data_IF_350125393218
#
_entry.id   IF_350125393218
#
_cell.length_a   1.000
_cell.length_b   1.000
_cell.length_c   1.000
_cell.angle_alpha   90.00
_cell.angle_beta   90.00
_cell.angle_gamma   90.00
#
_symmetry.space_group_name_H-M   'P 1'
#
loop_
_entity.id
_entity.type
_entity.pdbx_description
1 polymer ?
#
# COMPACT_ATOMS: atom_id res chain seq x y z
N UNK A 1 -16.65 6.25 -26.04
CA UNK A 1 -16.43 5.11 -26.58
C UNK A 1 -14.36 4.57 -26.39
N UNK A 2 -14.20 3.29 -25.53
CA UNK A 2 -13.16 3.18 -24.63
C UNK A 2 -13.04 1.67 -25.96
N UNK A 3 -12.84 1.85 -27.26
CA UNK A 3 -12.46 0.21 -27.55
C UNK A 3 -10.82 -0.33 -27.42
N UNK A 4 -11.11 -0.64 -26.47
CA UNK A 4 -9.42 -1.74 -25.96
C UNK A 4 -9.28 -2.78 -27.15
N UNK A 5 -8.54 -3.08 -27.78
CA UNK A 5 -7.76 -4.29 -28.51
C UNK A 5 -6.97 -5.44 -27.82
N UNK A 6 -7.46 -5.78 -26.66
CA UNK A 6 -7.17 -6.79 -25.56
C UNK A 6 -8.19 -6.88 -24.76
N UNK A 7 -8.97 -8.43 -24.45
CA UNK A 7 -10.36 -8.33 -23.60
C UNK A 7 -9.69 -9.02 -22.66
N UNK A 8 -8.53 -8.91 -22.15
CA UNK A 8 -8.28 -9.56 -20.85
C UNK A 8 -7.02 -9.00 -19.57
N UNK A 9 -7.09 -7.80 -20.12
CA UNK A 9 -6.27 -6.88 -18.87
C UNK A 9 -6.35 -5.37 -19.30
N UNK A 10 -7.35 -4.73 -18.69
CA UNK A 10 -7.37 -3.54 -18.53
C UNK A 10 -6.84 -3.34 -17.16
N UNK A 11 -5.44 -3.51 -16.92
CA UNK A 11 -4.87 -2.39 -15.87
C UNK A 11 -4.57 -1.44 -15.96
N UNK A 12 -5.76 -0.71 -15.89
CA UNK A 12 -5.56 0.91 -15.76
C UNK A 12 -4.79 1.64 -14.66
N UNK A 13 -3.83 1.61 -14.91
CA UNK A 13 -2.26 2.51 -13.86
C UNK A 13 -3.51 3.24 -12.60
N UNK A 14 -3.38 3.07 -12.09
CA UNK A 14 -4.17 4.19 -10.81
C UNK A 14 -3.19 5.12 -9.97
N UNK A 15 -3.37 5.80 -10.32
CA UNK A 15 -2.57 7.12 -10.04
C UNK A 15 -3.20 8.01 -8.87
N UNK A 16 -2.26 7.32 -7.49
CA UNK A 16 -3.08 7.77 -6.09
C UNK A 16 -2.76 9.17 -5.69
N UNK A 17 -3.88 9.87 -5.17
CA UNK A 17 -3.57 11.48 -5.05
C UNK A 17 -3.47 11.57 -3.42
N UNK A 18 -2.67 12.53 -3.05
CA UNK A 18 -2.22 12.90 -1.97
C UNK A 18 -3.59 12.60 -0.47
N UNK A 19 -3.21 11.85 0.40
CA UNK A 19 -4.31 12.11 0.91
C UNK A 19 -4.42 13.28 1.86
N UNK A 20 -6.17 13.34 2.31
CA UNK A 20 -6.85 14.86 2.58
C UNK A 20 -7.01 14.90 4.10
N UNK A 21 -6.48 15.61 5.05
CA UNK A 21 -7.13 15.26 6.30
C UNK A 21 -8.83 15.62 6.22
N UNK A 22 -9.37 15.31 7.79
CA UNK A 22 -10.54 15.93 7.42
C UNK A 22 -11.44 16.97 7.16
N UNK A 23 -10.84 17.86 7.66
CA UNK A 23 -11.08 19.80 7.23
C UNK A 23 -10.80 19.52 5.72
N UNK A 24 -9.75 19.19 5.00
CA UNK A 24 -9.45 19.61 3.84
C UNK A 24 -11.01 18.24 3.09
N UNK A 25 -11.32 17.30 3.60
CA UNK A 25 -12.31 16.53 2.64
C UNK A 25 -13.42 17.41 2.81
N UNK A 26 -13.86 18.27 4.36
CA UNK A 26 -14.78 18.52 4.38
C UNK A 26 -15.46 19.38 3.61
N UNK A 27 -14.01 20.60 3.54
CA UNK A 27 -14.14 21.75 2.68
C UNK A 27 -14.04 21.27 1.04
N UNK A 28 -13.78 19.76 0.47
CA UNK A 28 -13.83 19.84 -0.64
C UNK A 28 -15.52 19.35 -0.75
N UNK A 29 -15.80 18.83 -0.31
CA UNK A 29 -17.48 18.46 -0.17
C UNK A 29 -17.89 19.54 -0.28
N UNK A 30 -18.34 20.37 0.82
CA UNK A 30 -19.09 21.37 0.82
C UNK A 30 -19.16 22.19 -0.51
N UNK A 31 -17.53 22.44 -1.04
CA UNK A 31 -17.92 23.66 -1.97
C UNK A 31 -18.41 22.25 -3.63
N UNK A 32 -18.33 20.89 -3.52
CA UNK A 32 -19.31 20.18 -4.15
C UNK A 32 -20.55 20.35 -3.76
N UNK A 33 -20.91 20.74 -3.26
CA UNK A 33 -22.56 20.45 -2.78
C UNK A 33 -22.87 19.43 -1.71
N UNK A 34 -22.09 18.45 -1.81
CA UNK A 34 -22.19 16.99 -1.31
C UNK A 34 -22.27 16.95 0.11
N UNK A 35 -22.91 15.75 1.13
CA UNK A 35 -22.22 16.13 2.87
C UNK A 35 -21.24 14.68 2.66
N UNK A 36 -20.60 15.02 3.50
CA UNK A 36 -19.63 13.92 3.79
C UNK A 36 -20.51 13.18 5.31
N UNK A 37 -20.34 12.21 5.55
CA UNK A 37 -20.21 10.81 6.73
C UNK A 37 -18.97 10.77 7.22
N UNK A 38 -18.60 10.40 8.10
CA UNK A 38 -17.47 9.24 8.34
C UNK A 38 -17.63 8.29 8.52
N UNK A 39 -17.37 7.40 8.16
CA UNK A 39 -17.64 5.82 8.41
C UNK A 39 -15.99 4.62 8.55
N UNK A 40 -16.34 3.19 8.99
CA UNK A 40 -15.03 3.03 9.08
C UNK A 40 -14.98 2.09 7.75
N UNK A 41 -13.82 2.70 6.70
CA UNK A 41 -13.52 2.12 5.12
C UNK A 41 -12.11 0.94 5.47
N UNK A 42 -12.20 0.22 5.76
CA UNK A 42 -11.12 -1.16 5.33
C UNK A 42 -10.54 -1.30 4.24
N UNK A 43 -9.21 -0.80 3.78
CA UNK A 43 -8.77 -1.27 2.47
C UNK A 43 -8.64 -2.82 2.21
N UNK A 44 -7.91 -3.69 3.42
CA UNK A 44 -7.66 -5.00 3.40
C UNK A 44 -8.49 -5.93 3.01
N UNK A 45 -10.02 -5.28 3.05
CA UNK A 45 -11.07 -6.43 2.36
C UNK A 45 -11.90 -5.77 1.43
N UNK A 46 -11.08 -5.10 0.74
CA UNK A 46 -11.46 -4.09 -0.39
C UNK A 46 -10.40 -4.45 -1.76
N UNK A 47 -10.70 -5.66 -2.41
CA UNK A 47 -9.93 -5.89 -3.43
C UNK A 47 -10.61 -4.98 -4.75
N UNK A 48 -9.85 -4.83 -5.41
CA UNK A 48 -10.23 -4.06 -7.10
C UNK A 48 -11.54 -4.74 -7.41
N UNK A 49 -12.26 -5.77 -7.31
CA UNK A 49 -13.11 -6.75 -7.69
C UNK A 49 -14.29 -5.83 -7.39
N UNK A 50 -14.32 -5.46 -6.34
CA UNK A 50 -16.06 -5.03 -5.90
C UNK A 50 -16.10 -3.11 -5.98
N UNK A 51 -14.92 -2.33 -5.95
CA UNK A 51 -14.83 -1.03 -5.92
C UNK A 51 -14.06 -0.61 -6.98
N UNK A 52 -14.83 0.89 -7.84
CA UNK A 52 -14.46 1.40 -8.65
C UNK A 52 -14.06 2.80 -8.60
N UNK A 53 -12.13 2.80 -8.62
CA UNK A 53 -11.29 3.40 -8.82
C UNK A 53 -11.78 5.04 -9.46
N UNK A 54 -11.52 6.25 -8.70
CA UNK A 54 -11.88 7.43 -9.79
C UNK A 54 -10.73 8.63 -8.96
N UNK A 55 -10.79 9.90 -9.59
CA UNK A 55 -10.04 10.54 -8.58
C UNK A 55 -11.34 11.63 -7.86
N UNK A 56 -11.18 12.16 -6.95
CA UNK A 56 -11.46 12.71 -6.25
C UNK A 56 -12.89 13.88 -6.35
N UNK A 57 -12.22 14.67 -7.66
CA UNK A 57 -13.11 15.33 -8.35
C UNK A 57 -14.31 14.35 -9.51
N UNK A 58 -13.54 13.21 -10.01
CA UNK A 58 -14.54 12.97 -10.70
C UNK A 58 -15.53 12.10 -9.44
N UNK A 59 -15.36 11.48 -8.85
CA UNK A 59 -15.89 10.79 -7.79
C UNK A 59 -17.24 12.04 -7.40
N UNK A 60 -16.38 13.29 -6.68
CA UNK A 60 -17.79 13.55 -6.66
C UNK A 60 -18.60 14.24 -7.33
N UNK A 61 -18.38 14.68 -8.94
CA UNK A 61 -18.86 15.02 -10.14
C UNK A 61 -19.68 13.91 -10.52
N UNK A 62 -19.15 12.89 -10.15
CA UNK A 62 -20.70 11.75 -10.64
C UNK A 62 -21.55 11.41 -9.56
N UNK A 63 -20.93 11.35 -8.03
CA UNK A 63 -22.17 11.37 -7.13
C UNK A 63 -23.33 12.23 -7.65
N UNK A 64 -22.89 13.61 -7.50
CA UNK A 64 -23.88 14.43 -8.09
C UNK A 64 -24.69 14.59 -9.42
N UNK A 65 -24.42 13.91 -10.00
CA UNK A 65 -24.74 13.23 -11.46
C UNK A 65 -25.55 12.00 -11.15
N UNK A 66 -25.28 11.37 -10.67
CA UNK A 66 -26.11 10.01 -9.93
C UNK A 66 -27.39 10.44 -8.89
N UNK A 67 -27.33 12.32 -8.89
CA UNK A 67 -28.39 11.86 -7.39
C UNK A 67 -28.27 11.76 -5.83
N UNK A 68 -26.71 11.36 -5.97
CA UNK A 68 -26.32 11.44 -4.50
C UNK A 68 -26.16 12.33 -3.78
N UNK A 69 -26.64 12.75 -2.64
CA UNK A 69 -26.45 14.08 -2.16
C UNK A 69 -25.34 13.56 -0.79
N UNK A 70 -24.56 12.79 -0.39
CA UNK A 70 -24.01 12.17 0.63
C UNK A 70 -22.91 11.35 -0.22
N UNK A 71 -21.53 11.32 0.82
CA UNK A 71 -21.10 10.36 0.46
C UNK A 71 -20.34 9.95 1.95
N UNK A 72 -19.99 8.95 2.24
CA UNK A 72 -18.79 8.34 3.52
C UNK A 72 -17.69 8.75 2.90
N UNK A 73 -16.74 8.83 4.24
CA UNK A 73 -15.52 8.89 4.24
C UNK A 73 -14.51 8.64 5.16
N UNK A 74 -13.33 7.91 5.38
CA UNK A 74 -12.51 7.54 6.46
C UNK A 74 -11.02 8.53 6.20
N UNK A 75 -10.47 8.79 7.58
CA UNK A 75 -8.90 9.07 7.29
C UNK A 75 -8.24 8.35 8.53
N UNK A 76 -7.25 8.03 8.00
CA UNK A 76 -6.41 6.82 8.91
C UNK A 76 -5.43 7.72 8.97
N UNK A 77 -4.96 7.51 10.29
CA UNK A 77 -3.64 8.35 10.46
C UNK A 77 -2.90 7.25 11.49
N UNK A 78 -1.25 6.78 11.62
CA UNK A 78 -0.81 5.93 11.95
C UNK A 78 -0.23 6.81 12.79
N UNK A 79 0.08 6.40 14.60
CA UNK A 79 1.32 6.99 15.56
C UNK A 79 2.96 6.27 14.57
N UNK A 80 3.89 7.02 15.32
CA UNK A 80 5.40 6.47 15.16
C UNK A 80 5.27 4.56 15.95
N UNK A 81 5.75 4.51 15.21
CA UNK A 81 5.92 2.78 15.32
C UNK A 81 6.87 2.75 16.52
N UNK A 82 6.21 2.11 17.61
CA UNK A 82 7.48 1.83 18.94
C UNK A 82 7.57 0.21 18.57
N UNK A 83 8.08 0.00 19.87
CA UNK A 83 8.69 -1.59 19.95
C UNK A 83 8.10 -2.73 19.70
N UNK A 84 6.21 -2.42 20.40
CA UNK A 84 4.96 -3.44 20.28
C UNK A 84 4.51 -3.76 18.52
N UNK A 85 4.44 -2.25 18.07
CA UNK A 85 3.89 -2.34 16.57
C UNK A 85 4.86 -2.92 15.72
N UNK A 86 6.41 -2.68 16.14
CA UNK A 86 7.49 -3.69 15.10
C UNK A 86 7.53 -5.52 15.61
N UNK A 87 6.99 -5.64 16.73
CA UNK A 87 6.86 -6.86 17.44
C UNK A 87 5.39 -7.52 16.55
N UNK A 88 4.38 -6.40 16.52
CA UNK A 88 3.25 -7.12 16.05
C UNK A 88 3.43 -7.24 14.52
N UNK A 89 4.23 -6.80 14.06
CA UNK A 89 4.56 -6.41 12.06
C UNK A 89 4.85 -7.97 12.29
N UNK A 90 6.19 -8.03 12.99
CA UNK A 90 6.85 -9.15 13.01
C UNK A 90 6.37 -10.56 13.19
N UNK A 91 5.36 -10.43 13.99
CA UNK A 91 4.48 -11.83 14.10
C UNK A 91 3.65 -12.82 13.15
N UNK A 92 2.92 -11.32 12.43
CA UNK A 92 2.59 -11.27 11.25
C UNK A 92 3.39 -11.86 9.63
N UNK A 93 4.34 -11.01 9.86
CA UNK A 93 5.37 -11.62 9.06
C UNK A 93 6.31 -12.80 8.95
N UNK A 94 6.20 -13.19 10.23
CA UNK A 94 6.29 -14.77 10.64
C UNK A 94 5.87 -15.87 10.08
N UNK A 95 4.24 -15.84 10.42
CA UNK A 95 3.20 -16.44 10.04
C UNK A 95 3.10 -16.45 8.37
N UNK A 96 3.10 -15.18 7.80
CA UNK A 96 3.46 -15.69 6.38
C UNK A 96 4.54 -15.84 5.76
N UNK A 97 5.63 -16.23 6.11
CA UNK A 97 6.74 -16.59 5.88
C UNK A 97 6.91 -17.79 6.03
N UNK A 98 6.58 -18.43 7.38
CA UNK A 98 6.41 -19.83 8.04
C UNK A 98 7.65 -19.91 8.75
N UNK A 99 8.55 -19.18 9.24
CA UNK A 99 9.33 -18.47 10.26
C UNK A 99 9.87 -17.68 11.29
N UNK A 100 10.35 -18.22 11.88
CA UNK A 100 10.35 -17.78 13.50
C UNK A 100 10.54 -16.62 13.47
N UNK A 101 9.60 -15.25 14.29
CA UNK A 101 9.65 -13.83 14.52
C UNK A 101 11.24 -13.60 15.04
N UNK A 102 11.81 -14.34 15.74
CA UNK A 102 12.88 -13.67 16.51
C UNK A 102 14.58 -14.23 15.08
N UNK A 103 14.21 -15.22 14.77
CA UNK A 103 15.03 -15.12 12.88
C UNK A 103 14.60 -13.69 12.44
N UNK A 104 14.11 -13.58 12.06
CA UNK A 104 13.48 -12.36 11.28
C UNK A 104 13.86 -11.08 11.83
N UNK A 105 13.71 -10.73 13.15
CA UNK A 105 14.16 -9.58 14.06
C UNK A 105 16.04 -9.75 13.88
N UNK A 106 16.33 -10.93 14.24
CA UNK A 106 17.70 -11.00 13.99
C UNK A 106 18.50 -10.89 13.07
N UNK A 107 17.73 -11.26 11.96
CA UNK A 107 18.83 -10.98 10.54
C UNK A 107 18.45 -9.99 9.80
N UNK A 108 17.16 -9.14 10.41
CA UNK A 108 17.01 -8.22 9.31
C UNK A 108 17.06 -6.96 10.54
N UNK A 109 17.74 -6.81 11.60
CA UNK A 109 18.17 -5.84 12.90
C UNK A 109 18.71 -4.83 12.26
N UNK A 110 18.86 -4.09 11.09
CA UNK A 110 19.75 -3.18 10.78
C UNK A 110 18.51 -2.57 9.76
N UNK A 111 17.59 -3.40 8.95
CA UNK A 111 16.17 -2.88 8.05
C UNK A 111 15.78 -2.56 9.15
N UNK A 112 15.44 -2.99 10.00
CA UNK A 112 14.30 -2.62 11.32
C UNK A 112 14.70 -0.57 12.01
N UNK A 113 16.12 -1.06 12.39
CA UNK A 113 17.09 0.17 12.63
C UNK A 113 16.18 1.20 11.82
N UNK A 114 16.66 0.81 10.76
CA UNK A 114 16.60 2.04 9.27
C UNK A 114 14.62 2.08 8.86
N UNK A 115 14.08 1.40 9.13
CA UNK A 115 12.54 1.63 9.26
C UNK A 115 12.32 2.32 10.11
N UNK A 116 12.53 2.50 11.18
CA UNK A 116 12.33 3.52 12.39
C UNK A 116 12.77 5.09 12.10
N UNK A 117 14.37 4.66 12.06
CA UNK A 117 14.96 6.03 11.71
C UNK A 117 13.80 6.66 10.68
N UNK A 118 13.33 6.03 9.50
CA UNK A 118 12.71 6.48 8.12
C UNK A 118 11.04 7.15 9.21
N UNK A 119 10.14 6.01 9.83
CA UNK A 119 9.28 6.68 10.49
C UNK A 119 9.30 7.46 11.63
N UNK A 120 10.58 7.33 12.24
CA UNK A 120 10.67 8.92 12.96
C UNK A 120 11.02 10.30 12.34
N UNK A 121 11.19 10.26 11.02
CA UNK A 121 10.56 11.42 9.86
C UNK A 121 9.18 11.85 9.45
N UNK A 122 8.91 10.97 9.45
CA UNK A 122 7.24 11.56 9.56
C UNK A 122 6.42 12.28 10.17
N UNK A 123 5.76 13.08 9.62
CA UNK A 123 4.99 13.91 10.15
C UNK A 123 3.54 12.57 10.49
N UNK A 124 3.64 12.34 11.65
CA UNK A 124 2.72 11.37 12.47
C UNK A 124 1.19 12.31 12.97
N UNK A 125 0.90 13.50 12.56
CA UNK A 125 0.09 14.45 12.15
C UNK A 125 -0.79 14.54 10.52
N UNK A 126 -0.02 14.03 10.00
CA UNK A 126 -0.43 13.92 8.88
C UNK A 126 -1.29 12.59 8.58
N UNK A 127 -2.03 12.40 7.68
CA UNK A 127 -3.14 10.93 7.00
C UNK A 127 -2.06 10.37 6.05
N UNK A 128 -1.77 9.00 6.62
CA UNK A 128 -1.64 8.30 6.15
C UNK A 128 -2.33 7.61 5.01
N UNK A 129 -3.90 7.30 4.68
CA UNK A 129 -4.73 7.13 3.80
C UNK A 129 -5.83 8.01 4.27
N UNK A 130 -6.48 8.28 2.99
CA UNK A 130 -7.95 8.82 3.05
C UNK A 130 -8.63 8.44 1.92
N UNK A 131 -9.79 7.92 2.36
CA UNK A 131 -10.85 7.11 1.59
C UNK A 131 -11.97 7.66 1.57
N UNK A 132 -12.60 8.12 0.59
CA UNK A 132 -14.02 8.70 -0.03
C UNK A 132 -15.08 8.23 -1.19
N UNK A 133 -15.93 7.31 -0.29
CA UNK A 133 -16.71 6.18 -0.80
C UNK A 133 -18.41 6.55 -1.37
N UNK A 134 -18.58 6.30 -2.69
CA UNK A 134 -20.32 7.13 -3.02
C UNK A 134 -20.85 5.32 -3.64
N UNK A 135 -22.00 5.07 -3.02
CA UNK A 135 -22.67 4.00 -3.35
C UNK A 135 -23.54 4.33 -4.29
N UNK A 136 -23.63 3.35 -5.21
CA UNK A 136 -25.25 3.66 -6.08
C UNK A 136 -25.16 2.68 -7.12
N UNK A 137 -26.35 2.50 -7.04
CA UNK A 137 -27.14 1.08 -8.00
C UNK A 137 -26.28 -0.31 -7.82
N UNK A 138 -26.25 -0.60 -6.45
CA UNK A 138 -25.24 -2.09 -6.64
C UNK A 138 -23.81 -1.98 -6.63
N UNK A 139 -23.27 -0.63 -6.83
CA UNK A 139 -21.85 -0.76 -6.84
C UNK A 139 -21.05 0.56 -6.10
N UNK A 140 -19.89 0.47 -5.40
CA UNK A 140 -19.33 1.34 -4.51
C UNK A 140 -18.17 1.91 -5.76
N UNK A 141 -17.80 3.01 -5.68
CA UNK A 141 -16.90 3.81 -6.23
C UNK A 141 -16.55 4.40 -5.34
N UNK A 142 -15.27 4.89 -5.28
CA UNK A 142 -13.98 5.18 -4.21
C UNK A 142 -13.14 6.04 -4.93
N UNK A 143 -12.34 7.18 -3.78
CA UNK A 143 -11.01 7.59 -4.52
C UNK A 143 -10.11 6.67 -2.64
N UNK A 144 -9.19 7.16 -3.03
CA UNK A 144 -8.29 6.86 -2.34
C UNK A 144 -6.73 7.59 -2.47
N UNK A 145 -6.80 8.12 -1.12
CA UNK A 145 -5.68 9.07 -1.26
C UNK A 145 -4.64 8.48 -0.36
N UNK A 146 -3.02 8.23 -0.42
CA UNK A 146 -2.14 7.45 -0.41
C UNK A 146 -1.11 8.73 -0.57
N UNK A 147 -0.58 8.12 0.97
CA UNK A 147 0.81 9.28 1.29
C UNK A 147 2.15 7.95 1.44
N UNK A 148 3.10 8.21 0.94
CA UNK A 148 4.21 7.38 0.77
C UNK A 148 4.68 7.36 2.18
N UNK A 149 4.48 6.36 2.61
CA UNK A 149 4.72 5.71 3.98
C UNK A 149 5.22 4.23 4.13
N UNK A 150 6.94 4.32 4.95
CA UNK A 150 7.48 2.87 4.93
C UNK A 150 6.27 2.24 5.22
N UNK A 151 6.44 1.00 5.15
CA UNK A 151 5.55 -0.42 5.92
C UNK A 151 6.60 -1.05 6.07
N UNK A 152 6.72 -1.36 7.72
CA UNK A 152 8.01 -2.60 8.40
C UNK A 152 7.82 -3.82 7.46
N UNK A 153 6.47 -4.33 6.82
CA UNK A 153 6.36 -5.79 5.88
C UNK A 153 7.18 -5.41 4.52
N UNK A 154 6.75 -4.19 4.48
CA UNK A 154 6.85 -4.39 2.53
C UNK A 154 8.71 -3.63 2.94
N UNK A 155 9.23 -3.33 3.47
CA UNK A 155 10.54 -2.93 3.58
C UNK A 155 11.61 -4.19 4.22
N UNK A 156 11.19 -5.22 5.32
CA UNK A 156 12.17 -6.85 5.28
C UNK A 156 12.13 -7.22 3.97
N UNK A 157 10.64 -7.45 3.34
CA UNK A 157 10.59 -8.34 2.35
C UNK A 157 11.35 -7.97 1.02
N UNK A 158 11.50 -6.16 0.79
CA UNK A 158 12.04 -5.61 -0.35
C UNK A 158 13.98 -6.35 -0.39
N UNK A 159 14.28 -6.25 1.46
CA UNK A 159 15.39 -6.17 1.65
C UNK A 159 15.92 -7.86 1.43
N UNK A 160 14.94 -8.82 1.76
CA UNK A 160 15.25 -10.09 1.81
C UNK A 160 15.29 -10.49 0.39
N UNK A 161 14.09 -9.98 0.04
CA UNK A 161 14.38 -10.72 -1.92
C UNK A 161 15.81 -9.83 -2.40
N UNK A 162 16.25 -8.93 -2.52
CA UNK A 162 17.36 -8.36 -2.64
C UNK A 162 18.33 -8.97 -1.98
N UNK A 163 18.75 -8.97 -1.32
CA UNK A 163 20.02 -10.66 -0.29
C UNK A 163 19.47 -11.66 -0.89
N UNK A 164 18.74 -12.62 -1.57
CA UNK A 164 18.36 -13.56 -1.85
C UNK A 164 18.97 -14.04 -3.60
N UNK A 165 18.57 -12.52 -4.30
CA UNK A 165 18.92 -12.38 -5.29
C UNK A 165 20.54 -12.24 -5.72
N UNK A 166 21.27 -11.38 -4.47
CA UNK A 166 22.11 -11.55 -4.45
C UNK A 166 23.28 -12.66 -4.12
N UNK A 167 22.52 -13.44 -3.58
CA UNK A 167 22.83 -14.54 -3.28
C UNK A 167 22.88 -16.17 -4.27
N UNK A 168 22.01 -15.79 -4.74
CA UNK A 168 21.86 -16.35 -6.24
C UNK A 168 22.95 -16.16 -7.23
N UNK A 169 23.14 -15.02 -7.66
CA UNK A 169 24.05 -14.32 -8.30
C UNK A 169 25.28 -15.25 -7.84
N UNK A 170 25.60 -14.98 -6.97
CA UNK A 170 27.15 -15.78 -6.07
C UNK A 170 27.39 -17.03 -6.18
N UNK A 171 26.18 -17.13 -6.24
CA UNK A 171 26.22 -19.07 -5.97
C UNK A 171 26.21 -19.30 -7.49
N UNK A 172 25.87 -18.80 -8.53
CA UNK A 172 25.73 -19.32 -9.82
C UNK A 172 27.56 -19.10 -10.51
N UNK A 173 27.38 -17.54 -10.11
CA UNK A 173 29.34 -17.42 -10.44
C UNK A 173 30.09 -18.28 -9.78
N UNK A 174 30.05 -18.65 -8.50
CA UNK A 174 31.16 -19.53 -8.01
C UNK A 174 31.05 -20.89 -8.66
N UNK A 175 29.83 -21.53 -9.13
CA UNK A 175 29.74 -22.55 -9.62
C UNK A 175 29.86 -23.37 -11.19
N UNK A 176 29.91 -21.82 -11.76
CA UNK A 176 30.31 -21.77 -13.25
C UNK A 176 32.14 -22.09 -13.35
N UNK A 177 32.75 -21.21 -12.51
CA UNK A 177 33.68 -21.03 -12.51
C UNK A 177 34.56 -22.19 -11.94
N UNK A 178 33.97 -22.89 -10.91
CA UNK A 178 34.29 -24.44 -10.54
C UNK A 178 34.10 -25.77 -12.00
N UNK A 179 33.20 -24.90 -12.81
CA UNK A 179 32.97 -26.06 -14.03
C UNK A 179 33.78 -25.65 -15.09
N UNK A 180 34.43 -24.64 -14.68
CA UNK A 180 35.61 -24.17 -15.82
C UNK A 180 36.61 -24.85 -15.37
N UNK A 181 37.22 -24.44 -14.38
CA UNK A 181 37.99 -24.78 -13.55
C UNK A 181 38.65 -26.74 -13.82
N UNK A 182 37.24 -27.40 -13.21
CA UNK A 182 37.41 -28.68 -13.40
C UNK A 182 37.61 -29.05 -15.33
N UNK A 183 36.95 -28.60 -16.11
CA UNK A 183 37.45 -29.10 -17.52
C UNK A 183 38.76 -28.02 -18.09
N UNK A 184 39.42 -26.93 -17.40
CA UNK A 184 40.78 -27.32 -17.79
C UNK A 184 41.59 -28.06 -17.06
N UNK A 185 41.67 -28.91 -16.27
CA UNK A 185 42.41 -30.16 -15.64
C UNK A 185 42.47 -31.52 -16.18
N UNK A 186 41.59 -31.41 -17.33
CA UNK A 186 41.64 -32.93 -18.31
C UNK A 186 42.12 -32.19 -19.64
#
# INVERSE_FOLDING_TARGET
MKITSNLTHVATEIEFEAPLNEEELLAVFEKSGVQGFPAELDIAERTEDHVQMMSLDGLLGFAKASGLSAVTYDVTYFPHADDAEVAYQLRQLARDLEISAEVIRDVCAAEIQEYLALDAKRDAGLPVHSIVEAYTGGTAFAWYGMSDYPRLKRFILRKLAQGGQKAKHSFIMRASKAQVDMLDEY
#
